data_IF_227535131018
#
_entry.id   IF_227535131018
#
_cell.length_a   1.000
_cell.length_b   1.000
_cell.length_c   1.000
_cell.angle_alpha   90.00
_cell.angle_beta   90.00
_cell.angle_gamma   90.00
#
_symmetry.space_group_name_H-M   'P 1'
#
loop_
_entity.id
_entity.type
_entity.pdbx_description
1 polymer ?
#
# COMPACT_ATOMS: atom_id res chain seq x y z
N UNK A 1 -2.26 5.92 0.83
CA UNK A 1 -3.26 5.56 1.41
C UNK A 1 -3.22 4.91 2.09
N UNK A 2 -2.73 3.62 1.65
CA UNK A 2 -2.83 2.29 2.73
C UNK A 2 -2.02 2.14 3.40
N UNK A 3 -0.69 1.55 3.50
CA UNK A 3 0.68 1.77 4.19
C UNK A 3 1.08 2.96 4.61
N UNK A 4 1.25 3.64 4.14
CA UNK A 4 1.41 5.18 4.96
C UNK A 4 0.49 5.97 5.61
N UNK A 5 -1.21 5.19 5.80
CA UNK A 5 -1.77 5.89 7.07
C UNK A 5 -2.47 6.97 6.32
N UNK A 6 -2.17 7.81 5.51
CA UNK A 6 -2.47 8.62 4.41
C UNK A 6 -3.88 8.54 3.92
N UNK A 7 -4.62 9.67 3.40
CA UNK A 7 -5.93 9.93 3.02
C UNK A 7 -5.74 9.50 1.03
N UNK A 8 -7.01 9.30 0.64
CA UNK A 8 -6.81 9.24 -0.71
C UNK A 8 -6.70 10.48 -1.97
N UNK A 9 -5.79 10.02 -3.23
CA UNK A 9 -5.53 11.31 -3.65
C UNK A 9 -4.10 11.64 -3.54
N UNK A 10 -3.32 11.28 -2.85
CA UNK A 10 -1.89 11.71 -2.79
C UNK A 10 -1.20 10.29 -3.23
N UNK A 11 -0.15 10.55 -4.44
CA UNK A 11 0.78 9.98 -4.62
C UNK A 11 2.41 10.12 -4.42
N UNK A 12 3.19 9.07 -3.89
CA UNK A 12 4.83 9.73 -3.89
C UNK A 12 5.47 9.36 -5.27
N UNK A 13 5.88 10.37 -6.35
CA UNK A 13 6.96 9.81 -7.39
C UNK A 13 7.89 9.79 -6.64
N UNK A 14 8.77 8.39 -7.02
CA UNK A 14 10.43 8.70 -6.79
C UNK A 14 11.25 8.40 -8.26
N UNK A 15 12.06 9.40 -8.61
CA UNK A 15 12.90 9.48 -9.59
C UNK A 15 14.51 9.28 -9.26
N UNK A 16 15.12 8.12 -9.61
CA UNK A 16 16.58 8.15 -9.32
C UNK A 16 16.65 9.22 -9.67
N UNK A 17 17.99 10.41 -9.16
CA UNK A 17 18.82 11.54 -9.30
C UNK A 17 19.29 11.83 -10.94
N UNK A 18 20.12 10.43 -11.40
CA UNK A 18 20.83 10.29 -12.37
C UNK A 18 19.97 10.43 -13.50
N UNK A 19 18.39 10.21 -13.16
CA UNK A 19 17.46 9.65 -14.33
C UNK A 19 16.65 11.01 -14.18
N UNK A 20 16.94 11.92 -13.28
CA UNK A 20 15.72 13.26 -13.68
C UNK A 20 16.40 13.62 -14.92
N UNK A 21 17.73 14.46 -15.14
CA UNK A 21 18.13 15.42 -16.49
C UNK A 21 17.72 14.12 -17.66
N UNK A 22 17.47 13.01 -17.54
CA UNK A 22 17.51 12.19 -18.64
C UNK A 22 15.83 11.80 -19.29
N UNK A 23 15.07 12.20 -18.56
CA UNK A 23 13.73 11.85 -18.21
C UNK A 23 13.04 13.20 -18.74
N UNK A 24 12.24 13.45 -19.44
CA UNK A 24 11.19 14.28 -20.15
C UNK A 24 10.05 13.99 -19.35
N UNK A 25 9.05 14.80 -18.93
CA UNK A 25 8.03 14.40 -19.06
C UNK A 25 7.24 14.74 -19.88
N UNK A 26 6.15 13.65 -20.56
CA UNK A 26 5.02 14.01 -21.89
C UNK A 26 3.86 15.09 -21.11
N UNK A 27 3.57 15.46 -20.14
CA UNK A 27 2.41 16.26 -19.88
C UNK A 27 3.32 17.23 -19.00
N UNK A 28 3.86 18.41 -19.20
CA UNK A 28 4.32 19.77 -18.58
C UNK A 28 3.44 20.97 -17.80
N UNK A 29 3.39 20.78 -16.89
CA UNK A 29 2.92 21.52 -15.91
C UNK A 29 3.50 23.10 -15.72
N UNK A 30 3.03 24.08 -15.14
CA UNK A 30 4.09 25.52 -15.03
C UNK A 30 4.99 24.99 -13.51
N UNK A 31 4.64 24.18 -12.85
CA UNK A 31 5.26 23.94 -11.53
C UNK A 31 6.58 23.19 -12.16
N UNK A 32 6.82 22.76 -13.34
CA UNK A 32 7.60 21.48 -13.80
C UNK A 32 8.91 23.11 -14.28
N UNK A 33 8.76 24.41 -13.93
CA UNK A 33 9.95 25.35 -14.42
C UNK A 33 10.01 25.53 -13.26
N UNK A 34 11.54 26.17 -12.83
CA UNK A 34 11.87 27.37 -11.68
C UNK A 34 11.61 28.72 -11.78
N UNK A 35 11.31 29.27 -13.20
CA UNK A 35 10.76 30.09 -13.81
C UNK A 35 9.10 30.35 -13.85
N UNK A 36 8.39 29.97 -12.98
CA UNK A 36 6.83 29.55 -13.25
C UNK A 36 6.21 30.82 -13.71
N UNK A 37 6.67 31.87 -13.33
CA UNK A 37 6.16 33.38 -13.06
C UNK A 37 6.89 34.38 -14.54
N UNK A 38 7.26 33.55 -14.73
CA UNK A 38 7.93 35.02 -15.89
C UNK A 38 7.43 34.77 -17.07
N UNK A 39 6.51 34.05 -17.37
CA UNK A 39 5.23 33.65 -18.54
C UNK A 39 6.13 33.99 -19.80
N UNK A 40 7.29 33.17 -19.78
CA UNK A 40 7.88 33.11 -21.12
C UNK A 40 7.36 32.34 -22.32
N UNK A 41 6.91 32.30 -23.32
CA UNK A 41 6.71 31.18 -24.53
C UNK A 41 7.20 31.35 -25.04
N UNK A 42 8.68 31.41 -25.27
CA UNK A 42 9.90 31.21 -26.10
C UNK A 42 10.69 29.93 -25.18
N UNK A 43 10.71 30.12 -23.87
CA UNK A 43 11.89 29.63 -23.37
C UNK A 43 11.54 29.10 -22.45
N UNK A 44 11.86 27.23 -22.54
CA UNK A 44 10.91 26.51 -21.11
C UNK A 44 12.18 25.66 -20.61
N UNK A 45 12.58 25.68 -19.76
CA UNK A 45 13.81 25.40 -18.71
C UNK A 45 13.31 24.22 -17.59
N UNK A 46 13.26 22.72 -17.49
CA UNK A 46 12.81 22.15 -16.49
C UNK A 46 13.55 22.39 -15.17
N UNK A 47 13.26 22.22 -14.51
CA UNK A 47 13.39 22.24 -12.97
C UNK A 47 14.58 20.94 -12.79
N UNK A 48 15.72 21.05 -11.68
CA UNK A 48 16.70 20.51 -12.09
C UNK A 48 16.32 18.93 -10.89
N UNK A 49 15.09 19.54 -10.00
CA UNK A 49 14.68 18.51 -9.71
C UNK A 49 13.60 17.40 -10.19
N UNK A 50 12.94 16.40 -9.37
CA UNK A 50 11.87 15.49 -9.28
C UNK A 50 10.29 16.25 -9.60
N UNK A 51 10.40 17.88 -8.82
CA UNK A 51 9.21 18.31 -9.08
C UNK A 51 9.01 18.47 -10.81
N UNK A 52 9.44 18.70 -12.06
CA UNK A 52 9.78 18.55 -13.10
C UNK A 52 8.41 17.79 -13.68
N UNK A 53 8.41 16.81 -12.94
CA UNK A 53 7.09 15.55 -13.05
C UNK A 53 5.79 16.34 -12.35
N UNK A 54 5.74 17.41 -11.56
CA UNK A 54 4.36 17.72 -10.77
C UNK A 54 3.95 18.40 -11.89
N UNK A 55 2.37 17.88 -11.98
CA UNK A 55 1.42 18.37 -13.01
C UNK A 55 0.51 19.54 -12.46
N UNK A 56 0.76 20.13 -11.72
CA UNK A 56 0.20 21.40 -11.02
C UNK A 56 -0.29 21.53 -9.63
N UNK A 57 -0.74 22.47 -9.38
CA UNK A 57 -1.43 22.97 -7.99
C UNK A 57 -1.62 21.65 -7.14
N UNK A 58 -1.01 21.28 -5.83
CA UNK A 58 -1.33 20.23 -5.00
C UNK A 58 -2.39 20.26 -4.62
N UNK A 59 -3.57 19.22 -4.31
CA UNK A 59 -4.41 19.35 -3.50
C UNK A 59 -4.27 19.25 -1.81
N UNK A 60 -4.28 20.62 -1.29
CA UNK A 60 -3.70 21.04 -0.39
C UNK A 60 -4.25 20.01 1.04
N UNK A 61 -5.42 19.52 0.92
CA UNK A 61 -6.14 19.00 2.13
C UNK A 61 -5.51 17.92 2.22
N UNK A 62 -5.54 16.87 0.90
CA UNK A 62 -4.62 15.47 0.65
C UNK A 62 -3.21 15.29 1.25
N UNK A 63 -2.71 16.53 1.03
CA UNK A 63 -1.18 17.08 1.46
C UNK A 63 -1.26 17.12 2.89
N UNK A 64 -2.10 17.56 3.52
CA UNK A 64 -1.90 17.28 4.92
C UNK A 64 -2.63 16.43 5.83
N UNK A 65 -3.18 15.42 4.99
CA UNK A 65 -3.66 14.24 5.49
C UNK A 65 -3.15 13.14 5.58
N UNK A 66 -1.94 13.42 4.07
CA UNK A 66 -0.70 12.68 4.00
C UNK A 66 0.43 12.50 4.79
N UNK A 67 0.48 14.38 5.05
CA UNK A 67 1.36 14.61 6.48
C UNK A 67 1.08 13.75 7.74
N UNK A 68 -0.06 13.47 8.13
CA UNK A 68 -0.52 13.13 9.44
C UNK A 68 0.15 11.39 9.17
N UNK A 69 -0.28 10.96 8.21
CA UNK A 69 -0.24 9.36 8.26
C UNK A 69 1.64 9.44 8.12
N UNK A 70 2.40 10.15 7.72
CA UNK A 70 3.88 9.93 7.28
C UNK A 70 4.70 10.31 9.09
N UNK A 71 4.00 11.52 9.49
CA UNK A 71 4.51 11.60 10.95
C UNK A 71 4.03 10.05 12.00
N UNK A 72 3.46 9.98 11.80
CA UNK A 72 2.99 8.46 12.42
C UNK A 72 4.24 7.55 12.13
N UNK A 73 4.19 7.01 10.43
CA UNK A 73 5.01 5.88 10.11
C UNK A 73 6.80 6.51 10.61
N UNK A 74 6.73 7.82 10.89
CA UNK A 74 8.46 8.14 11.53
C UNK A 74 8.33 8.23 12.92
N UNK A 75 7.28 8.40 13.20
CA UNK A 75 7.32 8.07 15.00
C UNK A 75 7.63 6.82 15.20
N UNK A 76 6.62 5.44 14.75
CA UNK A 76 6.78 4.52 14.76
C UNK A 76 8.15 3.90 14.50
N UNK A 77 8.70 4.13 13.36
CA UNK A 77 9.86 3.75 12.63
C UNK A 77 9.73 2.05 11.82
N UNK A 78 10.26 2.57 10.64
CA UNK A 78 9.77 1.86 9.07
C UNK A 78 10.35 0.40 9.73
N UNK A 79 11.40 0.11 10.69
CA UNK A 79 12.00 -1.36 11.26
C UNK A 79 10.89 -1.93 12.10
N UNK A 80 10.05 -1.20 12.91
CA UNK A 80 9.65 -1.57 14.43
C UNK A 80 8.33 -1.97 13.23
N UNK A 81 7.65 -1.38 12.37
CA UNK A 81 6.56 -1.54 12.06
C UNK A 81 6.86 -3.15 10.47
N UNK A 82 8.12 -2.81 10.06
CA UNK A 82 8.37 -4.78 9.30
C UNK A 82 8.42 -5.31 10.18
N UNK A 83 8.68 -5.50 11.31
CA UNK A 83 8.83 -6.46 12.35
C UNK A 83 7.30 -6.72 13.04
N UNK A 84 7.17 -5.91 13.30
CA UNK A 84 5.40 -6.58 13.55
C UNK A 84 4.28 -6.87 12.77
N UNK A 85 4.66 -6.50 11.50
CA UNK A 85 4.32 -6.93 10.20
C UNK A 85 4.40 -8.46 10.10
N UNK A 86 5.92 -8.84 10.51
CA UNK A 86 5.96 -10.01 9.80
C UNK A 86 5.90 -11.19 10.91
N UNK A 87 5.61 -10.43 12.10
CA UNK A 87 4.95 -11.44 13.19
C UNK A 87 3.37 -11.52 12.96
N UNK A 88 3.19 -10.49 12.48
CA UNK A 88 1.58 -10.76 12.23
C UNK A 88 0.85 -12.01 10.93
N UNK A 89 2.26 -11.54 10.01
CA UNK A 89 2.02 -12.31 8.52
C UNK A 89 2.36 -13.92 8.68
N UNK A 90 3.54 -13.90 9.75
CA UNK A 90 4.08 -15.89 10.39
C UNK A 90 2.50 -16.26 11.17
N UNK A 91 2.00 -15.41 11.66
CA UNK A 91 1.24 -15.79 12.93
C UNK A 91 -0.32 -16.39 11.56
N UNK A 92 -0.30 -15.72 10.45
CA UNK A 92 -1.18 -15.26 9.74
C UNK A 92 -1.09 -17.18 8.44
N UNK A 93 0.22 -17.19 8.50
CA UNK A 93 0.32 -18.31 7.99
C UNK A 93 0.62 -19.24 8.08
N UNK A 94 1.12 -19.77 9.42
CA UNK A 94 1.27 -20.75 10.12
C UNK A 94 -0.22 -20.92 10.11
N UNK A 95 -1.24 -20.44 11.08
CA UNK A 95 -2.48 -20.73 11.46
C UNK A 95 -3.78 -21.13 10.17
N UNK A 96 -3.36 -20.46 8.53
CA UNK A 96 -3.84 -20.87 7.44
C UNK A 96 -3.54 -22.25 7.18
N UNK A 97 -2.31 -22.44 7.26
CA UNK A 97 -1.20 -24.06 7.05
C UNK A 97 -1.87 -25.22 8.09
N UNK A 98 -2.27 -24.62 9.34
CA UNK A 98 -2.69 -25.35 10.54
C UNK A 98 -4.30 -25.79 10.17
N UNK A 99 -5.49 -24.70 9.69
CA UNK A 99 -6.57 -25.07 9.63
C UNK A 99 -6.27 -25.65 7.88
N UNK A 100 -5.74 -25.92 6.96
CA UNK A 100 -5.30 -27.00 6.32
C UNK A 100 -5.53 -26.04 4.82
N UNK A 101 -5.20 -25.00 4.67
CA UNK A 101 -5.36 -24.10 3.32
C UNK A 101 -4.19 -24.12 3.36
N UNK A 102 -4.14 -24.02 1.67
CA UNK A 102 -2.96 -24.00 0.87
C UNK A 102 -2.84 -22.45 0.26
N UNK A 103 -1.42 -21.76 0.64
CA UNK A 103 -1.00 -20.46 -0.05
C UNK A 103 -0.33 -20.26 -1.28
N UNK A 104 -0.12 -19.21 -2.03
CA UNK A 104 1.03 -18.98 -2.73
C UNK A 104 1.59 -17.78 -2.07
N UNK A 105 3.07 -18.00 -1.56
CA UNK A 105 3.91 -17.51 -1.30
C UNK A 105 5.07 -17.32 -1.91
N UNK A 106 5.57 -16.07 -1.71
CA UNK A 106 7.29 -15.90 -2.05
C UNK A 106 8.17 -16.47 -1.15
N UNK A 107 9.45 -16.20 -1.30
CA UNK A 107 10.69 -16.32 -0.51
C UNK A 107 10.53 -15.93 0.83
N UNK A 108 10.87 -16.74 2.18
CA UNK A 108 10.62 -15.68 3.33
C UNK A 108 11.30 -14.09 3.07
N UNK A 109 12.54 -13.60 2.73
CA UNK A 109 12.86 -12.48 2.77
C UNK A 109 12.33 -11.94 1.38
N UNK A 110 11.31 -12.05 0.96
CA UNK A 110 10.88 -11.45 -0.95
C UNK A 110 9.24 -11.43 0.22
N UNK A 111 8.94 -11.60 0.88
CA UNK A 111 7.76 -11.39 1.92
C UNK A 111 6.82 -10.32 1.93
N UNK A 112 5.53 -9.90 1.86
CA UNK A 112 5.17 -8.57 1.76
C UNK A 112 4.27 -8.95 3.01
N UNK A 113 3.15 -7.81 3.67
CA UNK A 113 2.40 -8.41 4.29
C UNK A 113 1.24 -8.79 3.83
N UNK A 114 1.32 -9.27 2.83
CA UNK A 114 -0.36 -9.64 1.88
C UNK A 114 0.45 -11.50 1.74
N UNK A 115 -0.69 -12.16 2.30
CA UNK A 115 -1.18 -13.79 2.25
C UNK A 115 -1.96 -13.88 1.13
N UNK A 116 -1.82 -14.62 0.14
CA UNK A 116 -2.68 -15.31 -0.47
C UNK A 116 -3.43 -16.56 -0.40
N UNK A 117 -4.78 -17.00 0.18
CA UNK A 117 -4.83 -18.30 0.70
C UNK A 117 -6.03 -18.76 -0.62
N UNK A 118 -5.55 -19.91 -0.79
CA UNK A 118 -6.36 -20.46 -1.89
C UNK A 118 -7.81 -20.69 -1.15
N UNK A 119 -8.36 -20.65 -2.13
CA UNK A 119 -10.17 -20.84 -1.80
C UNK A 119 -11.13 -21.09 -3.32
N UNK A 120 -11.55 -22.06 -3.23
CA UNK A 120 -12.70 -22.38 -4.66
C UNK A 120 -14.07 -21.16 -4.54
N UNK A 121 -14.33 -20.66 -3.40
CA UNK A 121 -15.44 -19.95 -3.58
C UNK A 121 -14.54 -18.24 -3.13
N UNK A 122 -13.47 -17.81 -3.51
CA UNK A 122 -13.04 -16.87 -2.96
C UNK A 122 -14.09 -15.59 -2.39
N UNK A 123 -14.86 -15.23 -3.35
CA UNK A 123 -16.14 -14.48 -2.83
C UNK A 123 -16.68 -14.36 -2.83
N UNK A 124 -17.14 -15.74 -2.13
CA UNK A 124 -18.12 -16.03 -1.31
C UNK A 124 -17.61 -16.37 0.29
N UNK A 125 -16.43 -16.24 0.02
CA UNK A 125 -15.02 -16.07 1.72
C UNK A 125 -15.57 -15.06 2.05
N UNK A 126 -14.99 -13.70 1.35
CA UNK A 126 -14.85 -12.93 1.66
C UNK A 126 -16.12 -12.27 1.73
N UNK A 127 -17.61 -12.49 1.62
CA UNK A 127 -18.72 -11.97 2.07
C UNK A 127 -19.00 -12.26 3.04
N UNK A 128 -18.13 -13.84 2.76
CA UNK A 128 -18.90 -14.51 4.53
C UNK A 128 -18.02 -13.70 5.44
N UNK A 129 -16.98 -13.40 5.76
CA UNK A 129 -15.84 -12.60 6.33
C UNK A 129 -16.20 -11.25 6.46
N UNK A 130 -17.09 -10.44 5.38
CA UNK A 130 -17.35 -9.34 5.95
C UNK A 130 -18.68 -9.55 6.96
N UNK A 131 -19.78 -10.44 6.67
CA UNK A 131 -20.79 -10.34 7.56
C UNK A 131 -20.39 -10.90 9.28
N UNK A 132 -18.92 -11.17 9.28
CA UNK A 132 -18.19 -11.51 10.70
C UNK A 132 -17.50 -9.95 11.09
N UNK A 133 -17.62 -8.87 10.75
CA UNK A 133 -16.84 -7.94 10.67
C UNK A 133 -15.06 -8.07 10.13
N UNK A 134 -14.65 -8.98 9.61
CA UNK A 134 -13.38 -9.26 9.26
C UNK A 134 -13.81 -8.92 7.12
N UNK A 135 -12.83 -7.52 7.24
CA UNK A 135 -12.45 -7.12 5.77
C UNK A 135 -11.68 -7.43 5.31
N UNK A 136 -11.63 -8.05 4.18
CA UNK A 136 -10.21 -8.37 3.26
C UNK A 136 -10.95 -8.47 1.77
N UNK A 137 -9.86 -8.87 1.10
CA UNK A 137 -10.12 -9.01 -0.36
C UNK A 137 -10.49 -9.97 -1.54
N UNK A 138 -10.09 -10.44 -2.65
CA UNK A 138 -10.41 -11.47 -3.57
C UNK A 138 -9.56 -11.38 -4.21
N UNK A 139 -8.92 -12.31 -4.71
CA UNK A 139 -7.96 -12.57 -6.34
C UNK A 139 -8.82 -13.66 -7.18
N UNK A 140 -8.68 -14.51 -8.34
CA UNK A 140 -8.85 -15.19 -8.81
C UNK A 140 -8.48 -16.55 -7.98
N UNK A 141 -9.28 -16.81 -7.49
CA UNK A 141 -8.99 -18.69 -6.54
C UNK A 141 -8.26 -18.20 -5.21
N UNK A 142 -8.64 -16.84 -4.38
CA UNK A 142 -7.52 -16.73 -3.65
C UNK A 142 -8.35 -15.40 -3.01
N UNK A 143 -8.66 -15.83 -1.40
CA UNK A 143 -8.95 -14.78 -0.74
C UNK A 143 -7.33 -13.66 0.16
N UNK A 144 -7.32 -12.57 0.16
CA UNK A 144 -6.29 -12.15 -0.10
C UNK A 144 -6.38 -11.46 1.64
N UNK A 145 -5.60 -11.15 1.97
CA UNK A 145 -5.45 -11.07 3.31
C UNK A 145 -4.20 -10.02 3.72
N UNK A 146 -4.35 -9.07 4.31
CA UNK A 146 -2.95 -7.87 4.42
C UNK A 146 -3.42 -7.43 6.00
N UNK A 147 -2.51 -7.99 6.77
CA UNK A 147 -2.60 -7.38 7.95
C UNK A 147 -1.51 -6.17 7.98
N UNK A 148 -1.93 -5.19 8.94
CA UNK A 148 -1.38 -3.75 9.26
C UNK A 148 -0.20 -4.01 10.65
N UNK A 149 0.66 -3.18 10.90
CA UNK A 149 0.85 -2.70 12.01
C UNK A 149 0.23 -2.69 13.22
N UNK A 150 -1.50 -2.07 13.28
CA UNK A 150 -1.70 -1.99 14.20
C UNK A 150 -3.06 -2.87 14.05
N UNK A 151 -2.90 -4.13 13.49
CA UNK A 151 -3.42 -5.23 13.55
C UNK A 151 -3.12 -5.74 15.33
N UNK A 152 -4.09 -6.63 15.59
CA UNK A 152 -3.86 -8.14 16.69
C UNK A 152 -3.70 -9.17 16.12
N UNK A 153 -3.08 -10.01 17.49
CA UNK A 153 -2.84 -11.79 16.49
C UNK A 153 -4.50 -11.69 16.75
N UNK A 154 -5.10 -11.34 17.70
CA UNK A 154 -6.39 -12.24 17.87
C UNK A 154 -7.72 -11.98 16.81
N UNK A 155 -6.82 -10.50 16.18
CA UNK A 155 -7.58 -10.40 14.66
C UNK A 155 -7.07 -11.42 13.19
N UNK A 156 -6.20 -11.72 13.58
CA UNK A 156 -5.63 -12.62 12.50
C UNK A 156 -6.35 -13.51 13.13
N UNK A 157 -6.37 -14.40 14.18
CA UNK A 157 -6.74 -15.37 14.70
C UNK A 157 -8.50 -15.71 14.18
N UNK A 158 -9.13 -14.88 14.32
CA UNK A 158 -10.62 -14.58 14.01
C UNK A 158 -10.43 -14.44 12.29
N UNK A 159 -9.43 -13.81 11.66
CA UNK A 159 -9.54 -14.13 10.51
C UNK A 159 -9.86 -15.74 9.87
N UNK A 160 -9.34 -15.98 10.39
CA UNK A 160 -8.48 -17.71 9.99
C UNK A 160 -9.74 -18.48 10.66
N UNK A 161 -10.61 -18.25 11.50
CA UNK A 161 -11.40 -18.80 12.34
C UNK A 161 -12.48 -18.93 11.39
N UNK A 162 -13.27 -17.74 11.01
CA UNK A 162 -13.78 -17.14 10.43
C UNK A 162 -14.25 -17.71 9.03
N UNK A 163 -12.92 -17.65 8.60
CA UNK A 163 -12.70 -17.98 6.88
C UNK A 163 -12.99 -19.72 7.20
N UNK A 164 -12.36 -20.92 7.73
CA UNK A 164 -12.52 -21.88 8.33
C UNK A 164 -13.70 -22.82 8.45
N UNK A 165 -14.45 -21.90 9.14
CA UNK A 165 -16.18 -22.25 9.14
C UNK A 165 -17.04 -21.82 8.16
N UNK A 166 -16.11 -21.15 6.83
CA UNK A 166 -17.18 -21.11 5.42
C UNK A 166 -17.00 -22.27 5.11
N UNK A 167 -17.83 -22.93 4.58
CA UNK A 167 -18.30 -24.13 3.63
C UNK A 167 -19.03 -23.99 2.63
N UNK A 168 -18.06 -24.10 1.10
CA UNK A 168 -18.46 -23.96 -0.03
C UNK A 168 -19.53 -24.54 -0.92
#
# INVERSE_FOLDING_TARGET
LKWLCGGPGLSYLYVREQLIQSLRPRITSWFATERQFDFDLEGFEYRPDARRFELGTPALPTVHTALGGQELVDEIGIDAIVARNRVLTERLIDGARSAGFSMALAEPEQRTSIVMIRHDNPSGAVRHLAEHDVIVDYRPGFVRVSPHFYNTEEEVDRCLHVLAAFSS
#
